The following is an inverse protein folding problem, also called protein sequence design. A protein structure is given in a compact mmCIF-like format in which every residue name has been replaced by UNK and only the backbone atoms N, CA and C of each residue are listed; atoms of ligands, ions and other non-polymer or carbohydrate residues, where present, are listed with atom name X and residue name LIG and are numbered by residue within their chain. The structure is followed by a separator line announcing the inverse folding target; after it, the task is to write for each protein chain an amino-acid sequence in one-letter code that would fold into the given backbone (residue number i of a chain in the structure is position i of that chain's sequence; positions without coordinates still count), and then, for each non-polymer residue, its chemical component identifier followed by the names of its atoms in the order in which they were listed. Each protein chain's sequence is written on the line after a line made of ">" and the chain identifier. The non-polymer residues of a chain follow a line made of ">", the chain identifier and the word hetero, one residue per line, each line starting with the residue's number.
data_IF_180921870474
#
_entry.id   IF_180921870474
#
_cell.length_a   1.000
_cell.length_b   1.000
_cell.length_c   1.000
_cell.angle_alpha   90.00
_cell.angle_beta   90.00
_cell.angle_gamma   90.00
#
_symmetry.space_group_name_H-M   'P 1'
#
loop_
_entity.id
_entity.type
_entity.pdbx_description
1 polymer ?
#
# COMPACT_ATOMS: atom_id res chain seq x y z
N UNK A 1 4.01 -12.48 1.54
CA UNK A 1 4.37 -12.72 2.84
C UNK A 1 3.51 -12.99 3.97
N UNK A 2 2.41 -12.80 3.94
CA UNK A 2 1.66 -12.41 4.95
C UNK A 2 1.05 -14.04 5.56
N UNK A 3 1.21 -14.88 4.62
CA UNK A 3 1.23 -16.39 5.16
C UNK A 3 1.74 -17.12 6.01
N UNK A 4 3.08 -16.83 5.53
CA UNK A 4 4.52 -17.45 6.28
C UNK A 4 4.43 -16.92 7.54
N UNK A 5 3.96 -15.66 7.40
CA UNK A 5 4.01 -14.66 9.31
C UNK A 5 3.40 -15.28 10.22
N UNK A 6 1.79 -15.44 9.49
CA UNK A 6 0.65 -15.87 10.16
C UNK A 6 1.34 -17.38 11.04
N UNK A 7 1.65 -18.58 10.01
CA UNK A 7 2.23 -19.52 10.31
C UNK A 7 3.12 -19.60 11.62
N UNK A 8 4.18 -19.22 11.40
CA UNK A 8 5.23 -18.91 13.08
C UNK A 8 4.27 -18.19 13.74
N UNK A 9 3.76 -16.95 13.66
CA UNK A 9 3.03 -16.64 15.04
C UNK A 9 1.91 -17.88 15.55
N UNK A 10 1.43 -19.10 14.97
CA UNK A 10 0.59 -19.91 15.54
C UNK A 10 1.19 -20.71 16.07
N UNK A 11 2.68 -21.11 15.67
CA UNK A 11 4.05 -21.88 16.48
C UNK A 11 4.44 -21.56 17.72
N UNK A 12 4.42 -19.84 17.67
CA UNK A 12 4.88 -19.57 18.83
C UNK A 12 3.78 -19.29 19.72
N UNK A 13 2.32 -18.71 19.96
CA UNK A 13 1.04 -18.58 20.05
C UNK A 13 0.55 -18.97 19.78
N UNK A 14 0.02 -20.42 20.02
CA UNK A 14 -1.11 -21.36 19.96
C UNK A 14 -2.46 -21.09 20.81
N UNK A 15 -2.57 -20.40 21.16
CA UNK A 15 -3.82 -20.35 22.19
C UNK A 15 -4.45 -18.87 21.86
N UNK A 16 -4.08 -18.16 21.00
CA UNK A 16 -4.25 -16.59 20.32
C UNK A 16 -5.12 -17.02 19.07
N UNK A 17 -6.56 -16.55 19.25
CA UNK A 17 -7.45 -16.91 17.84
C UNK A 17 -6.82 -16.09 17.05
N UNK A 18 -6.20 -16.43 15.86
CA UNK A 18 -5.85 -15.81 14.80
C UNK A 18 -7.26 -15.72 13.37
N UNK A 19 -8.30 -15.40 14.29
CA UNK A 19 -9.58 -15.06 13.56
C UNK A 19 -9.38 -13.44 13.08
N UNK A 20 -8.90 -13.83 11.77
CA UNK A 20 -8.47 -12.26 10.72
C UNK A 20 -10.22 -11.97 10.50
N UNK A 21 -10.54 -11.23 11.30
CA UNK A 21 -12.04 -10.60 10.88
C UNK A 21 -11.83 -10.19 9.56
N UNK A 22 -12.99 -10.24 8.13
CA UNK A 22 -12.75 -9.72 7.14
C UNK A 22 -12.98 -7.71 7.20
N UNK A 23 -13.06 -7.45 8.00
CA UNK A 23 -13.51 -6.03 8.14
C UNK A 23 -11.90 -5.66 8.43
N UNK A 24 -10.78 -6.09 8.90
CA UNK A 24 -9.24 -5.98 9.15
C UNK A 24 -8.89 -6.18 7.59
N UNK A 25 -9.36 -6.74 6.45
CA UNK A 25 -9.24 -7.54 5.43
C UNK A 25 -9.47 -6.25 4.18
N UNK A 26 -10.66 -5.92 4.27
CA UNK A 26 -11.28 -4.40 3.54
C UNK A 26 -10.18 -3.01 4.05
N UNK A 27 -10.30 -2.64 6.16
CA UNK A 27 -9.79 -1.86 5.73
C UNK A 27 -7.91 -1.48 5.57
N UNK A 28 -7.80 -2.84 5.39
CA UNK A 28 -5.75 -3.24 4.77
C UNK A 28 -5.97 -2.58 3.06
N UNK A 29 -6.95 -2.83 2.72
CA UNK A 29 -7.07 -3.36 1.39
C UNK A 29 -7.17 -1.87 0.96
N UNK A 30 -8.16 -1.09 1.49
CA UNK A 30 -8.58 0.07 1.28
C UNK A 30 -6.86 1.30 1.78
N UNK A 31 -6.65 1.04 2.95
CA UNK A 31 -5.73 1.64 3.40
C UNK A 31 -4.36 1.58 2.47
N UNK A 32 -4.50 0.08 1.58
CA UNK A 32 -2.95 0.05 0.68
C UNK A 32 -3.55 0.85 -0.83
N UNK A 33 -4.42 1.10 -0.80
CA UNK A 33 -5.02 1.85 -1.99
C UNK A 33 -5.15 2.93 -2.42
N UNK A 34 -5.31 3.67 -0.50
CA UNK A 34 -5.38 5.01 -0.57
C UNK A 34 -3.97 5.40 -0.57
N UNK A 35 -2.53 4.90 -0.09
CA UNK A 35 -1.66 5.40 -0.16
C UNK A 35 -0.59 5.16 -1.37
N UNK A 36 -0.85 3.97 -2.07
CA UNK A 36 -0.46 3.99 -3.32
C UNK A 36 -0.76 5.09 -4.43
N UNK A 37 -2.28 5.14 -4.27
CA UNK A 37 -2.97 6.33 -5.05
C UNK A 37 -2.55 8.20 -4.41
N UNK A 38 -2.23 8.09 -3.09
CA UNK A 38 -1.62 9.10 -2.51
C UNK A 38 -0.33 9.15 -2.94
N UNK A 39 0.75 8.45 -3.11
CA UNK A 39 1.99 8.20 -3.41
C UNK A 39 1.80 8.43 -4.72
N UNK A 40 1.35 7.65 -5.85
CA UNK A 40 1.58 7.97 -7.12
C UNK A 40 0.74 9.32 -7.64
N UNK A 41 -0.12 9.53 -7.23
CA UNK A 41 -1.00 10.95 -8.24
C UNK A 41 -0.42 11.94 -7.57
N UNK A 42 0.14 12.84 -6.34
CA UNK A 42 0.74 13.73 -5.70
C UNK A 42 1.99 14.06 -7.01
N UNK A 43 2.42 12.64 -6.72
CA UNK A 43 4.14 13.32 -7.77
C UNK A 43 3.41 13.37 -9.36
N UNK A 44 2.38 12.52 -9.91
CA UNK A 44 2.09 12.38 -11.36
C UNK A 44 1.51 13.78 -11.12
N UNK A 45 0.62 14.62 -10.62
CA UNK A 45 0.57 16.22 -10.62
C UNK A 45 1.31 16.81 -10.28
N UNK A 46 2.27 16.82 -9.65
CA UNK A 46 3.80 17.45 -9.57
C UNK A 46 4.21 17.82 -10.63
N UNK A 47 4.49 16.74 -11.55
CA UNK A 47 5.01 16.58 -12.81
C UNK A 47 4.49 16.72 -13.93
N UNK A 48 2.98 16.79 -14.07
CA UNK A 48 2.18 17.57 -14.76
C UNK A 48 1.78 19.35 -14.55
N UNK A 49 2.55 19.73 -13.78
CA UNK A 49 2.50 21.14 -13.16
C UNK A 49 3.92 21.86 -13.67
N UNK A 50 4.51 20.70 -14.15
CA UNK A 50 5.68 21.50 -14.48
C UNK A 50 5.96 22.12 -15.83
N UNK A 51 5.86 23.00 -16.41
CA UNK A 51 6.37 24.06 -17.70
C UNK A 51 6.19 22.79 -18.93
N UNK A 52 5.54 22.36 -19.70
CA UNK A 52 5.68 21.35 -20.62
C UNK A 52 6.68 21.95 -21.64
N UNK A 53 7.39 22.80 -21.58
CA UNK A 53 8.53 24.08 -22.51
C UNK A 53 9.61 23.48 -22.21
N UNK A 54 10.00 22.85 -20.78
CA UNK A 54 11.51 22.83 -20.30
C UNK A 54 11.00 21.01 -20.06
N UNK A 55 10.43 20.61 -20.37
CA UNK A 55 10.25 18.95 -21.17
C UNK A 55 10.78 18.83 -22.25
N UNK A 56 10.80 19.30 -23.04
CA UNK A 56 10.96 19.22 -24.09
C UNK A 56 12.45 19.57 -24.53
N UNK A 57 13.16 20.07 -24.16
CA UNK A 57 14.85 21.05 -23.65
C UNK A 57 15.75 20.35 -23.25
N UNK A 58 15.06 19.17 -22.34
CA UNK A 58 16.27 18.72 -21.72
C UNK A 58 16.37 17.06 -22.57
N UNK A 59 15.88 16.93 -24.01
CA UNK A 59 16.70 15.99 -25.03
C UNK A 59 18.04 16.81 -25.60
#
# INVERSE_FOLDING_TARGET
>A
VGIGGAWLVHWVFPIVPVNTPWAYVFAAELLSAVIGLACGVLPALRAAALDPVVALRAE
#
